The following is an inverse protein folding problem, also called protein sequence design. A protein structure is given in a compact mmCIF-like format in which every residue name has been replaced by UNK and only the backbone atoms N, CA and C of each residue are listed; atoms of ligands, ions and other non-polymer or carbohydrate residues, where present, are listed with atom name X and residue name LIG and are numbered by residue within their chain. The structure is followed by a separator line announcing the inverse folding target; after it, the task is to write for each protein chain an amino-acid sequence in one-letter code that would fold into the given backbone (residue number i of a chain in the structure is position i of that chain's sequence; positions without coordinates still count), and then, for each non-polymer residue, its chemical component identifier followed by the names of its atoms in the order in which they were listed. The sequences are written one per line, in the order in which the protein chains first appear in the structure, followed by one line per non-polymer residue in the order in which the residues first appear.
data_IF_039499517639
#
_entry.id   IF_039499517639
#
_cell.length_a   1.000
_cell.length_b   1.000
_cell.length_c   1.000
_cell.angle_alpha   90.00
_cell.angle_beta   90.00
_cell.angle_gamma   90.00
#
_symmetry.space_group_name_H-M   'P 1'
#
loop_
_entity.id
_entity.type
_entity.pdbx_description
1 polymer ?
#
# COMPACT_ATOMS: atom_id res chain seq x y z
N UNK A 1 -19.24 -5.01 -3.92
CA UNK A 1 -17.56 -5.08 -3.45
C UNK A 1 -16.66 -5.94 -4.12
N UNK A 2 -15.94 -5.83 -5.10
CA UNK A 2 -14.88 -6.69 -6.06
C UNK A 2 -14.09 -7.74 -5.08
N UNK A 3 -13.94 -8.82 -4.63
CA UNK A 3 -12.74 -9.94 -4.33
C UNK A 3 -11.92 -9.81 -5.40
N UNK A 4 -10.77 -9.47 -4.63
CA UNK A 4 -9.49 -9.63 -5.60
C UNK A 4 -8.57 -11.09 -5.20
N UNK A 5 -8.86 -12.15 -5.54
CA UNK A 5 -8.24 -12.98 -5.10
C UNK A 5 -6.14 -12.88 -5.77
N UNK A 6 -5.23 -13.19 -4.93
CA UNK A 6 -4.15 -12.65 -5.44
C UNK A 6 -3.62 -12.93 -6.60
N UNK A 7 -3.91 -11.27 -7.56
CA UNK A 7 -3.78 -11.24 -9.04
C UNK A 7 -2.79 -10.96 -9.58
N UNK A 8 -1.59 -10.32 -8.40
CA UNK A 8 0.03 -9.89 -8.40
C UNK A 8 0.52 -10.93 -7.57
N UNK A 9 1.41 -11.17 -8.66
CA UNK A 9 2.62 -11.55 -7.58
C UNK A 9 3.67 -11.31 -7.16
N UNK A 10 4.01 -11.33 -6.10
CA UNK A 10 4.84 -10.47 -5.04
C UNK A 10 5.91 -9.77 -6.14
N UNK A 11 6.64 -10.82 -7.34
CA UNK A 11 7.31 -10.49 -7.99
C UNK A 11 7.41 -9.51 -9.25
N UNK A 12 6.05 -9.09 -9.48
CA UNK A 12 5.58 -7.98 -9.93
C UNK A 12 5.01 -6.45 -9.60
N UNK A 13 4.96 -6.91 -8.59
CA UNK A 13 4.87 -5.43 -7.33
C UNK A 13 6.06 -4.64 -7.66
N UNK A 14 6.28 -3.93 -8.49
CA UNK A 14 6.89 -2.78 -8.81
C UNK A 14 7.35 -2.04 -7.40
N UNK A 15 7.60 -2.88 -5.96
CA UNK A 15 8.13 -2.34 -4.66
C UNK A 15 9.19 -2.59 -4.83
N UNK A 16 10.32 -2.07 -5.85
CA UNK A 16 11.55 -1.86 -5.78
C UNK A 16 11.94 -1.56 -4.47
N UNK A 17 12.38 -2.05 -3.66
CA UNK A 17 13.17 -1.66 -1.76
C UNK A 17 12.11 -1.73 -1.01
N UNK A 18 11.82 -2.78 -0.92
CA UNK A 18 11.27 -3.47 0.59
C UNK A 18 12.55 -3.41 1.39
N UNK A 19 13.07 -2.28 2.16
CA UNK A 19 14.28 -2.26 3.16
C UNK A 19 13.51 -1.65 4.16
N UNK A 20 13.87 -2.53 4.93
CA UNK A 20 13.30 -2.56 6.81
C UNK A 20 11.77 -3.11 6.69
N UNK A 21 12.03 -3.83 8.29
CA UNK A 21 11.03 -4.67 9.15
C UNK A 21 9.47 -3.45 9.07
N UNK A 22 9.44 -3.12 7.38
CA UNK A 22 7.72 -2.77 7.80
C UNK A 22 6.70 -3.69 7.41
N UNK A 23 5.56 -3.98 8.04
CA UNK A 23 5.07 -5.20 7.67
C UNK A 23 5.00 -5.26 6.08
N UNK A 24 4.88 -6.29 5.86
CA UNK A 24 5.10 -7.27 4.26
C UNK A 24 3.86 -7.19 3.39
N UNK A 25 2.72 -6.97 4.59
CA UNK A 25 1.05 -6.71 4.37
C UNK A 25 0.65 -5.08 3.83
N UNK A 26 1.39 -4.44 4.22
CA UNK A 26 1.44 -2.65 4.19
C UNK A 26 1.76 -2.55 2.49
N UNK A 27 3.03 -3.29 2.10
CA UNK A 27 3.41 -3.28 1.06
C UNK A 27 2.93 -3.46 -0.23
N UNK A 28 2.50 -4.89 0.28
CA UNK A 28 1.63 -5.24 -0.78
C UNK A 28 0.64 -4.40 -0.93
N UNK A 29 -0.49 -4.14 0.07
CA UNK A 29 -1.48 -3.61 0.35
C UNK A 29 -1.70 -2.34 -1.08
N UNK A 30 -0.44 -1.35 -0.61
CA UNK A 30 0.13 -0.04 -1.40
C UNK A 30 0.39 -0.81 -2.67
N UNK A 31 1.29 -1.45 -2.96
CA UNK A 31 1.53 -2.04 -4.37
C UNK A 31 0.49 -2.36 -5.00
N UNK A 32 -0.68 -3.20 -4.62
CA UNK A 32 -1.85 -3.48 -5.21
C UNK A 32 -2.92 -2.25 -5.55
N UNK A 33 -3.15 -1.09 -4.99
CA UNK A 33 -3.42 0.01 -5.34
C UNK A 33 -2.70 0.64 -6.22
N UNK A 34 -1.27 0.60 -6.37
CA UNK A 34 -0.78 1.30 -7.56
C UNK A 34 -0.60 0.43 -8.93
N UNK A 35 -0.72 -0.82 -8.75
CA UNK A 35 -0.99 -1.08 -10.29
C UNK A 35 -2.39 -1.40 -10.82
N UNK A 36 -3.28 -0.72 -10.06
CA UNK A 36 -4.99 -0.19 -10.50
C UNK A 36 -4.89 1.24 -10.58
N UNK A 37 -3.74 2.22 -10.81
CA UNK A 37 -3.86 3.37 -10.47
C UNK A 37 -4.20 4.00 -9.55
N UNK A 38 -3.95 3.68 -8.22
CA UNK A 38 -4.79 4.32 -6.97
C UNK A 38 -4.05 4.21 -6.00
N UNK A 39 -4.22 4.76 -4.97
CA UNK A 39 -3.21 4.70 -3.48
C UNK A 39 -3.99 3.95 -2.72
N UNK A 40 -3.48 3.69 -1.52
CA UNK A 40 -3.99 3.21 -0.40
C UNK A 40 -4.30 3.59 0.34
N UNK A 41 -5.81 4.39 0.75
CA UNK A 41 -5.87 4.65 2.33
C UNK A 41 -5.39 4.93 3.10
N UNK A 42 -4.97 5.05 4.08
CA UNK A 42 -4.78 4.26 5.60
C UNK A 42 -5.02 5.26 6.73
N UNK A 43 -5.01 4.89 8.20
CA UNK A 43 -5.14 6.11 9.17
C UNK A 43 -4.14 5.52 9.95
N UNK A 44 -2.70 4.84 9.42
CA UNK A 44 -1.64 4.72 9.84
C UNK A 44 -0.89 6.07 9.68
N UNK A 45 -0.69 6.94 10.26
CA UNK A 45 0.60 8.27 9.69
C UNK A 45 1.93 8.00 9.27
N UNK A 46 2.70 6.58 10.14
CA UNK A 46 3.61 6.26 9.89
C UNK A 46 3.90 5.50 8.27
N UNK A 47 3.16 4.70 8.36
CA UNK A 47 2.66 4.16 7.23
C UNK A 47 2.50 5.41 5.70
N UNK A 48 1.73 6.21 6.13
CA UNK A 48 1.36 7.56 5.11
C UNK A 48 2.74 8.48 4.90
N UNK A 49 3.86 8.67 5.86
CA UNK A 49 4.70 9.19 5.89
C UNK A 49 5.76 8.56 5.06
N UNK A 50 5.95 7.58 5.10
CA UNK A 50 7.21 6.88 4.54
C UNK A 50 6.87 5.87 3.14
N UNK A 51 5.63 6.17 2.60
CA UNK A 51 5.26 5.51 1.72
C UNK A 51 4.32 6.52 0.66
N UNK A 52 4.69 8.04 1.09
CA UNK A 52 3.76 9.05 0.49
C UNK A 52 3.27 9.05 -1.16
N UNK A 53 3.93 8.54 -1.44
CA UNK A 53 3.35 8.22 -3.32
C UNK A 53 2.84 7.16 -3.43
N UNK A 54 2.40 6.22 -2.56
CA UNK A 54 1.52 5.18 -2.35
C UNK A 54 0.41 4.83 -1.73
N UNK A 55 0.82 5.80 -0.30
CA UNK A 55 -0.65 5.67 0.45
C UNK A 55 -1.04 7.44 1.31
N UNK A 56 -1.88 7.36 1.77
CA UNK A 56 -2.78 8.58 1.83
C UNK A 56 -3.44 8.43 2.64
N UNK A 57 -2.89 9.01 3.89
CA UNK A 57 -3.54 9.12 5.02
C UNK A 57 -5.01 10.04 5.30
N UNK A 58 -5.90 9.14 5.71
CA UNK A 58 -7.55 10.19 6.13
C UNK A 58 -7.26 10.64 7.64
N UNK A 59 -7.99 11.57 7.60
CA UNK A 59 -8.24 12.66 8.57
C UNK A 59 -9.44 11.62 9.49
N UNK A 60 -9.29 11.39 10.47
CA UNK A 60 -10.33 10.82 11.66
C UNK A 60 -10.89 11.93 12.25
N UNK A 61 -12.29 12.09 12.27
CA UNK A 61 -13.57 12.86 12.04
C UNK A 61 -13.68 12.19 13.67
N UNK A 62 -13.58 12.66 14.82
CA UNK A 62 -14.21 12.91 16.04
C UNK A 62 -15.86 12.85 16.33
#
# INVERSE_FOLDING_TARGET
MQFWPDALSYADLAVGHIVGHRPVTDAYLAGVALSRGGRLATLDTALSEALSHAVLLIPQQR
#
